data_IF_911199367180
#
_entry.id   IF_911199367180
#
_cell.length_a   1.000
_cell.length_b   1.000
_cell.length_c   1.000
_cell.angle_alpha   90.00
_cell.angle_beta   90.00
_cell.angle_gamma   90.00
#
_symmetry.space_group_name_H-M   'P 1'
#
loop_
_entity.id
_entity.type
_entity.pdbx_description
1 polymer ?
#
# COMPACT_ATOMS: atom_id res chain seq x y z
N UNK A 1 26.94 -5.05 -17.39
CA UNK A 1 27.67 -6.02 -16.20
C UNK A 1 26.44 -5.54 -14.88
N UNK A 2 25.51 -6.82 -14.57
CA UNK A 2 24.67 -6.85 -13.95
C UNK A 2 24.94 -6.87 -12.51
N UNK A 3 24.82 -6.07 -11.43
CA UNK A 3 24.92 -6.43 -10.02
C UNK A 3 23.96 -6.83 -9.27
N UNK A 4 23.25 -8.14 -9.43
CA UNK A 4 22.34 -8.61 -8.62
C UNK A 4 22.55 -8.31 -6.97
N UNK A 5 22.32 -7.41 -6.62
CA UNK A 5 22.39 -7.43 -5.07
C UNK A 5 21.17 -8.20 -4.20
N UNK A 6 21.40 -9.22 -3.41
CA UNK A 6 20.83 -9.47 -2.64
C UNK A 6 20.84 -9.31 -1.58
N UNK A 7 19.42 -8.94 -1.16
CA UNK A 7 19.64 -8.04 0.26
C UNK A 7 19.23 -9.73 1.09
N UNK A 8 20.11 -9.30 2.48
CA UNK A 8 20.41 -9.85 3.48
C UNK A 8 19.10 -9.48 4.46
N UNK A 9 18.69 -10.62 4.32
CA UNK A 9 17.51 -10.97 5.72
C UNK A 9 17.82 -10.79 6.73
N UNK A 10 18.08 -9.85 7.44
CA UNK A 10 18.20 -9.98 8.91
C UNK A 10 17.14 -9.37 9.87
N UNK A 11 16.43 -10.06 10.82
CA UNK A 11 15.93 -10.19 11.58
C UNK A 11 14.88 -8.77 12.41
N UNK A 12 13.84 -9.20 12.46
CA UNK A 12 12.82 -9.02 12.99
C UNK A 12 12.53 -7.40 13.50
N UNK A 13 11.82 -6.37 12.84
CA UNK A 13 11.52 -4.72 13.21
C UNK A 13 11.32 -4.63 14.03
N UNK A 14 11.30 -4.52 15.54
CA UNK A 14 10.27 -4.22 16.76
C UNK A 14 9.66 -2.68 16.58
N UNK A 15 8.26 -3.26 15.64
CA UNK A 15 7.23 -1.90 15.27
C UNK A 15 6.97 -1.64 17.26
N UNK A 16 7.39 -0.46 17.49
CA UNK A 16 6.95 0.10 18.97
C UNK A 16 5.89 0.10 18.60
N UNK A 17 5.17 -0.42 20.40
CA UNK A 17 3.84 -0.20 20.38
C UNK A 17 3.76 1.67 21.14
N UNK A 18 2.85 2.15 20.91
CA UNK A 18 2.75 3.14 20.72
C UNK A 18 2.12 3.33 22.56
N UNK A 19 2.59 4.76 22.92
CA UNK A 19 2.29 4.30 24.90
C UNK A 19 1.51 3.51 25.08
N UNK A 20 0.19 4.27 24.18
CA UNK A 20 -1.21 3.36 24.72
C UNK A 20 -1.33 2.61 24.53
N UNK A 21 -1.03 1.32 23.82
CA UNK A 21 -0.61 0.21 23.48
C UNK A 21 -2.03 -0.21 22.82
N UNK A 22 -2.34 0.80 21.79
CA UNK A 22 -3.36 0.63 20.87
C UNK A 22 -2.75 0.66 19.61
N UNK A 23 -2.84 -0.12 18.35
CA UNK A 23 -2.74 -0.14 16.93
C UNK A 23 -2.05 1.24 16.23
N UNK A 24 -1.03 1.02 15.79
CA UNK A 24 -0.41 2.26 15.07
C UNK A 24 -0.91 2.36 13.90
N UNK A 25 -1.06 3.05 12.94
CA UNK A 25 -1.87 3.44 11.79
C UNK A 25 -0.69 3.31 10.98
N UNK A 26 0.79 4.16 11.24
CA UNK A 26 2.29 4.15 10.77
C UNK A 26 3.13 2.77 10.86
N UNK A 27 2.67 1.36 10.79
CA UNK A 27 2.99 0.55 11.47
C UNK A 27 4.42 0.05 10.11
N UNK A 28 4.45 0.66 9.26
CA UNK A 28 5.12 0.41 8.36
C UNK A 28 6.92 1.76 8.08
N UNK A 29 6.49 2.77 9.05
CA UNK A 29 6.83 3.61 8.38
C UNK A 29 8.73 3.31 8.66
N UNK A 30 9.29 2.62 9.44
CA UNK A 30 10.19 1.80 9.48
C UNK A 30 11.16 1.40 8.46
N UNK A 31 10.09 0.58 7.75
CA UNK A 31 10.42 -0.44 6.69
C UNK A 31 10.70 0.92 5.55
N UNK A 32 9.29 1.78 5.22
CA UNK A 32 9.78 2.83 4.62
C UNK A 32 10.91 3.78 5.04
N UNK A 33 11.59 4.46 5.91
CA UNK A 33 12.66 5.32 6.19
C UNK A 33 13.81 3.98 5.91
N UNK A 34 14.23 3.23 5.71
CA UNK A 34 15.09 1.62 5.32
C UNK A 34 15.35 1.66 3.84
N UNK A 35 13.83 1.75 2.81
CA UNK A 35 13.67 2.12 1.95
C UNK A 35 14.17 3.07 1.32
N UNK A 36 13.90 4.67 1.84
CA UNK A 36 14.39 5.55 1.51
C UNK A 36 16.17 5.84 1.80
N UNK A 37 16.67 5.01 2.78
CA UNK A 37 18.10 5.43 2.87
C UNK A 37 18.68 4.09 2.27
N UNK A 38 18.10 3.09 1.89
CA UNK A 38 18.63 2.42 0.45
C UNK A 38 18.89 2.95 -0.57
N UNK A 39 17.65 3.69 -1.27
CA UNK A 39 17.76 4.84 -2.32
C UNK A 39 18.52 5.41 -2.08
N UNK A 40 18.32 6.14 -1.45
CA UNK A 40 19.60 7.12 -1.32
C UNK A 40 21.13 6.93 -1.26
N UNK A 41 21.51 5.54 -0.57
CA UNK A 41 22.91 5.17 -0.98
C UNK A 41 23.36 4.52 -1.99
N UNK A 42 21.69 3.96 -3.04
CA UNK A 42 22.16 3.19 -4.03
C UNK A 42 22.45 4.32 -5.30
N UNK A 43 22.17 5.28 -4.70
CA UNK A 43 21.99 6.97 -5.98
C UNK A 43 23.30 7.77 -5.55
N UNK A 44 23.55 7.91 -3.86
CA UNK A 44 24.66 9.15 -3.91
C UNK A 44 23.85 10.40 -4.05
N UNK A 45 24.65 11.11 -4.59
CA UNK A 45 24.33 12.22 -5.55
C UNK A 45 22.99 12.13 -6.52
N UNK A 46 22.07 12.74 -6.16
CA UNK A 46 21.34 12.85 -7.95
C UNK A 46 21.42 13.42 -8.37
N UNK A 47 22.25 14.48 -8.69
CA UNK A 47 23.05 15.20 -9.77
C UNK A 47 24.04 14.45 -10.57
N UNK A 48 25.20 14.03 -9.88
CA UNK A 48 26.34 13.26 -10.02
C UNK A 48 26.71 12.12 -9.66
N UNK A 49 25.57 11.54 -9.15
CA UNK A 49 26.19 9.95 -8.83
C UNK A 49 27.47 10.13 -7.33
N UNK A 50 28.13 10.35 -6.80
CA UNK A 50 29.02 10.83 -6.34
C UNK A 50 28.71 10.01 -4.75
N UNK A 51 28.98 9.38 -3.98
CA UNK A 51 28.62 8.99 -2.84
C UNK A 51 28.82 9.99 -1.80
N UNK A 52 28.36 9.48 -0.67
CA UNK A 52 28.45 10.25 0.58
C UNK A 52 28.01 12.00 0.57
N UNK A 53 26.88 12.08 -0.48
CA UNK A 53 25.98 13.28 -0.21
C UNK A 53 25.44 13.85 0.81
N UNK A 54 25.52 14.88 1.45
CA UNK A 54 25.52 15.05 2.67
C UNK A 54 23.82 16.06 2.68
N UNK A 55 23.82 17.10 1.57
CA UNK A 55 23.09 17.39 1.75
C UNK A 55 21.68 17.22 1.18
N UNK A 56 20.15 17.52 2.07
CA UNK A 56 19.28 16.83 1.77
C UNK A 56 18.52 18.16 0.54
N UNK A 57 17.58 17.54 0.17
CA UNK A 57 16.46 18.54 -0.73
C UNK A 57 15.91 19.57 0.51
N UNK A 58 15.51 20.07 1.10
CA UNK A 58 14.94 20.63 2.54
C UNK A 58 13.37 20.43 2.70
N UNK A 59 12.83 20.34 0.97
CA UNK A 59 11.37 20.20 0.69
C UNK A 59 11.07 19.19 0.91
N UNK A 60 10.92 17.97 0.13
CA UNK A 60 11.22 16.47 -0.04
C UNK A 60 11.76 15.64 0.75
N UNK A 61 12.83 15.58 1.18
CA UNK A 61 14.19 15.12 1.92
C UNK A 61 14.56 13.94 1.38
N UNK A 62 14.11 13.57 0.49
CA UNK A 62 14.36 12.40 -0.52
C UNK A 62 15.41 12.03 -1.13
N UNK A 63 15.77 13.81 -2.10
CA UNK A 63 17.16 13.47 -2.81
C UNK A 63 18.41 14.26 -2.37
N UNK A 64 19.45 13.14 -2.21
CA UNK A 64 20.70 14.17 -2.02
C UNK A 64 21.54 14.32 -2.48
N UNK A 65 22.40 15.48 -2.46
CA UNK A 65 23.24 16.57 -3.24
C UNK A 65 24.76 16.50 -2.68
N UNK A 66 25.93 16.22 -3.17
CA UNK A 66 27.29 16.61 -3.09
C UNK A 66 27.40 18.50 -2.61
N UNK A 67 26.78 19.04 -3.05
CA UNK A 67 27.15 20.23 -3.02
C UNK A 67 25.67 20.87 -3.48
N UNK A 68 25.62 22.43 -3.83
CA UNK A 68 24.28 22.96 -3.65
C UNK A 68 23.98 23.58 -5.06
N UNK A 69 25.48 23.74 -6.02
CA UNK A 69 25.33 23.57 -7.55
C UNK A 69 25.04 22.70 -7.74
N UNK A 70 25.32 21.11 -7.27
CA UNK A 70 25.17 19.44 -8.08
C UNK A 70 22.86 19.87 -7.29
N UNK A 71 22.52 20.14 -6.12
CA UNK A 71 21.15 20.26 -6.08
C UNK A 71 20.55 21.36 -7.12
N UNK A 72 21.06 22.62 -7.35
CA UNK A 72 20.43 23.51 -8.25
C UNK A 72 20.51 22.96 -9.65
N UNK A 73 21.39 22.43 -10.04
CA UNK A 73 21.47 21.87 -11.19
C UNK A 73 19.96 20.31 -11.68
N UNK A 74 20.14 19.55 -10.50
CA UNK A 74 19.29 18.38 -10.52
C UNK A 74 17.82 19.05 -10.85
N UNK A 75 17.39 20.19 -9.90
CA UNK A 75 16.28 21.03 -9.81
C UNK A 75 15.78 21.08 -11.20
N UNK A 76 16.57 21.59 -12.32
CA UNK A 76 16.80 22.60 -13.34
C UNK A 76 15.92 21.15 -14.27
N UNK A 77 17.24 20.13 -14.02
CA UNK A 77 17.03 19.00 -14.75
C UNK A 77 15.30 18.22 -14.34
N UNK A 78 15.35 18.06 -13.37
CA UNK A 78 14.29 17.12 -13.30
C UNK A 78 13.32 17.35 -11.98
N UNK A 79 14.29 17.35 -10.79
CA UNK A 79 13.91 17.03 -9.47
C UNK A 79 12.95 18.09 -9.18
N UNK A 80 12.48 19.45 -9.91
CA UNK A 80 11.75 20.60 -9.18
C UNK A 80 9.92 19.68 -9.65
N UNK A 81 9.83 18.06 -10.68
CA UNK A 81 8.79 17.60 -11.00
C UNK A 81 8.53 16.50 -9.97
N UNK A 82 9.65 15.93 -9.76
CA UNK A 82 9.88 15.00 -8.88
C UNK A 82 9.62 14.84 -7.45
N UNK A 83 10.14 16.23 -6.88
CA UNK A 83 9.99 16.62 -5.55
C UNK A 83 7.91 17.27 -5.27
N UNK A 84 7.69 17.85 -6.64
CA UNK A 84 5.84 17.79 -6.37
C UNK A 84 4.93 16.46 -6.11
N UNK A 85 5.59 15.62 -7.57
CA UNK A 85 4.84 14.13 -7.32
C UNK A 85 4.81 13.60 -5.98
N UNK A 86 6.34 13.35 -4.86
CA UNK A 86 6.22 12.70 -3.93
C UNK A 86 5.92 13.45 -3.05
N UNK A 87 5.90 14.88 -3.00
CA UNK A 87 4.91 15.04 -1.63
C UNK A 87 3.61 15.73 -2.06
N UNK A 88 3.11 15.49 -3.12
CA UNK A 88 1.39 16.09 -3.75
C UNK A 88 0.73 14.37 -2.92
N UNK A 89 0.69 13.30 -3.43
CA UNK A 89 0.94 11.85 -3.16
C UNK A 89 1.48 11.51 -1.49
N UNK A 90 2.68 12.10 -1.15
CA UNK A 90 3.00 11.43 0.17
C UNK A 90 1.84 12.23 1.47
N UNK A 91 1.46 13.50 1.07
CA UNK A 91 0.40 14.17 2.07
C UNK A 91 -1.00 13.42 1.97
N UNK A 92 -1.64 13.56 3.22
CA UNK A 92 -3.16 13.25 3.40
C UNK A 92 -3.60 14.29 2.23
N UNK A 93 -5.34 14.38 1.44
CA UNK A 93 -5.84 15.16 0.48
C UNK A 93 -7.18 14.96 0.98
N UNK A 94 -8.17 15.73 1.88
CA UNK A 94 -9.38 15.61 2.25
C UNK A 94 -9.08 14.39 2.90
N UNK A 95 -10.12 13.45 2.68
CA UNK A 95 -10.01 12.20 3.64
C UNK A 95 -9.56 11.19 2.42
N UNK A 96 -8.61 11.38 1.94
CA UNK A 96 -7.61 10.51 0.70
C UNK A 96 -6.27 10.36 1.30
N UNK A 97 -6.30 9.38 2.09
CA UNK A 97 -4.72 9.04 3.07
C UNK A 97 -3.50 9.19 1.82
N UNK A 98 -2.43 9.61 2.78
CA UNK A 98 -0.84 9.30 1.23
C UNK A 98 -0.67 8.03 1.30
N UNK A 99 -0.32 8.25 0.12
CA UNK A 99 0.67 6.43 -0.29
C UNK A 99 1.61 6.23 0.19
N UNK A 100 1.81 4.60 0.58
CA UNK A 100 2.68 4.33 1.00
C UNK A 100 4.22 4.38 0.03
N UNK A 101 5.36 4.82 1.40
CA UNK A 101 6.21 4.88 0.42
C UNK A 101 7.01 3.78 -0.79
N UNK A 102 6.92 2.35 -1.09
CA UNK A 102 6.87 2.12 -1.81
C UNK A 102 6.31 2.45 -2.64
N UNK A 103 5.00 2.56 -2.91
CA UNK A 103 4.10 3.32 -4.40
C UNK A 103 4.74 4.44 -5.00
N UNK A 104 4.84 5.37 -3.63
CA UNK A 104 5.75 7.19 -4.19
C UNK A 104 7.03 6.75 -4.86
N UNK A 105 8.34 5.99 -4.60
CA UNK A 105 9.37 5.71 -4.96
C UNK A 105 8.79 5.21 -6.85
N UNK A 106 8.37 4.12 -6.53
CA UNK A 106 7.68 3.26 -7.55
C UNK A 106 7.08 4.55 -8.80
N UNK A 107 6.35 4.96 -8.31
CA UNK A 107 5.60 6.27 -8.95
C UNK A 107 6.78 7.27 -9.44
N UNK A 108 7.88 7.82 -8.91
CA UNK A 108 9.02 9.08 -9.30
C UNK A 108 10.14 8.05 -10.24
N UNK A 109 10.36 6.77 -10.08
CA UNK A 109 11.00 5.70 -10.90
C UNK A 109 12.07 5.23 -9.97
N UNK A 110 12.14 5.78 -9.05
CA UNK A 110 13.70 5.13 -7.85
C UNK A 110 13.81 3.96 -7.65
N UNK A 111 12.90 3.12 -7.54
CA UNK A 111 12.76 1.79 -7.41
C UNK A 111 11.76 1.11 -9.17
N UNK A 112 12.27 -0.58 -8.90
CA UNK A 112 12.02 -0.50 -10.12
C UNK A 112 11.26 -2.10 -8.98
N UNK A 113 10.23 -2.62 -10.42
CA UNK A 113 8.95 -3.57 -10.30
C UNK A 113 9.61 -4.55 -9.16
N UNK A 114 10.56 -4.96 -9.06
CA UNK A 114 11.10 -5.96 -8.18
C UNK A 114 10.95 -5.96 -6.77
N UNK A 115 11.62 -4.92 -6.18
CA UNK A 115 11.70 -3.38 -5.35
C UNK A 115 10.69 -3.19 -4.78
N UNK A 116 9.69 -2.76 -5.84
CA UNK A 116 8.52 -2.64 -5.09
C UNK A 116 7.54 -3.67 -4.91
N UNK A 117 7.02 -4.98 -5.50
CA UNK A 117 6.19 -6.18 -4.93
C UNK A 117 6.61 -6.04 -3.91
N UNK A 118 8.52 -7.03 -3.51
CA UNK A 118 8.72 -7.41 -2.55
C UNK A 118 8.28 -6.33 -0.91
N UNK A 119 8.57 -5.11 -1.27
CA UNK A 119 7.80 -3.96 -0.51
C UNK A 119 6.18 -3.84 0.35
N UNK A 120 5.89 -3.72 -1.36
CA UNK A 120 4.38 -3.83 -1.39
C UNK A 120 3.46 -5.20 -0.50
N UNK A 121 3.77 -6.45 -1.04
CA UNK A 121 3.92 -7.33 -0.46
C UNK A 121 3.76 -7.81 0.67
N UNK A 122 5.00 -7.02 1.73
CA UNK A 122 5.12 -7.48 2.77
C UNK A 122 4.44 -6.59 4.07
N UNK A 123 3.48 -5.37 3.34
CA UNK A 123 3.02 -4.40 4.32
C UNK A 123 1.86 -5.18 4.70
N UNK A 124 0.83 -6.35 4.08
CA UNK A 124 -0.13 -6.91 4.94
C UNK A 124 0.93 -8.07 6.22
N UNK A 125 1.37 -8.49 6.33
CA UNK A 125 2.49 -9.08 7.03
C UNK A 125 2.83 -8.14 8.43
N UNK A 126 2.95 -6.94 8.12
CA UNK A 126 3.89 -5.51 8.86
C UNK A 126 2.19 -5.04 10.10
N UNK A 127 1.19 -5.01 8.93
CA UNK A 127 -0.24 -4.87 9.72
C UNK A 127 -0.66 -5.67 10.67
N UNK A 128 -0.61 -7.51 10.28
CA UNK A 128 -0.73 -7.84 11.30
C UNK A 128 -0.05 -8.31 12.27
N UNK A 129 0.87 -7.90 12.20
CA UNK A 129 2.18 -8.00 13.40
C UNK A 129 1.80 -6.68 14.25
N UNK A 130 1.54 -5.59 13.77
CA UNK A 130 1.14 -4.17 14.55
C UNK A 130 -0.45 -4.74 15.43
N UNK A 131 -1.21 -5.49 14.56
CA UNK A 131 -2.64 -5.25 14.82
C UNK A 131 -2.22 -6.46 16.68
N UNK A 132 -1.86 -7.82 16.32
CA UNK A 132 -1.72 -8.98 17.36
C UNK A 132 -0.88 -8.03 18.63
N UNK A 133 0.22 -7.19 18.42
CA UNK A 133 0.10 -6.24 19.26
C UNK A 133 -0.31 -5.91 20.20
N UNK A 134 -1.17 -4.88 19.52
CA UNK A 134 -2.37 -4.00 20.15
C UNK A 134 -3.39 -5.26 21.61
N UNK A 135 -2.95 -4.42 22.56
CA UNK A 135 -3.15 -4.71 24.11
C UNK A 135 -5.43 -4.78 23.68
N UNK A 136 -5.52 -3.97 22.86
CA UNK A 136 -6.86 -3.06 22.98
C UNK A 136 -7.70 -4.70 21.42
N UNK A 137 -8.68 -5.13 22.15
CA UNK A 137 -9.26 -6.28 21.14
C UNK A 137 -10.72 -6.32 21.81
N UNK A 138 -11.55 -6.63 20.80
CA UNK A 138 -11.03 -6.80 19.28
C UNK A 138 -11.03 -5.07 19.03
N UNK A 139 -10.17 -5.02 17.55
CA UNK A 139 -10.17 -4.07 17.06
C UNK A 139 -11.12 -3.54 15.83
N UNK A 140 -12.14 -2.56 16.08
CA UNK A 140 -13.00 -1.93 15.11
C UNK A 140 -12.60 -1.54 13.84
N UNK A 141 -12.49 -2.32 13.24
CA UNK A 141 -12.11 -1.99 11.47
C UNK A 141 -12.72 -2.24 10.34
N UNK A 142 -12.91 -1.55 9.36
CA UNK A 142 -13.78 -1.56 8.42
C UNK A 142 -12.75 -1.48 6.97
N UNK A 143 -12.82 -2.46 6.29
CA UNK A 143 -12.22 -2.84 5.23
C UNK A 143 -13.03 -2.16 3.79
N UNK A 144 -12.16 -1.95 2.42
CA UNK A 144 -12.41 -1.55 1.58
C UNK A 144 -11.66 -2.04 0.43
N UNK A 145 -12.40 -2.81 -0.38
CA UNK A 145 -11.65 -3.46 -1.62
C UNK A 145 -11.86 -3.16 -2.84
N UNK A 146 -10.71 -2.73 -3.97
CA UNK A 146 -11.15 -2.04 -5.17
C UNK A 146 -10.14 -2.76 -6.14
N UNK A 147 -10.17 -2.71 -7.56
CA UNK A 147 -9.94 -3.13 -8.12
C UNK A 147 -9.07 -1.85 -9.18
N UNK A 148 -7.29 -1.74 -9.18
CA UNK A 148 -6.85 -0.73 -9.46
C UNK A 148 -5.84 -1.53 -11.08
N UNK A 149 -6.01 -0.68 -11.94
CA UNK A 149 -5.22 -0.99 -13.09
C UNK A 149 -3.50 -0.28 -12.97
N UNK A 150 -2.72 -0.92 -13.14
CA UNK A 150 -1.18 -0.80 -12.57
C UNK A 150 -0.25 -1.50 -13.95
N UNK A 151 0.24 -0.67 -14.71
CA UNK A 151 1.39 -0.74 -15.35
C UNK A 151 0.69 -1.63 -16.45
N UNK A 152 0.97 -3.29 -16.21
CA UNK A 152 0.45 -3.98 -17.47
C UNK A 152 -0.43 -5.02 -16.96
N UNK A 153 -0.87 -4.50 -15.53
CA UNK A 153 -1.31 -5.94 -14.58
C UNK A 153 -3.10 -4.98 -13.90
N UNK A 154 -3.78 -5.86 -13.59
CA UNK A 154 -5.32 -5.56 -12.77
C UNK A 154 -4.56 -5.78 -11.50
N UNK A 155 -4.75 -5.29 -10.42
CA UNK A 155 -4.43 -5.46 -8.91
C UNK A 155 -5.66 -5.29 -8.04
N UNK A 156 -5.80 -6.32 -6.71
CA UNK A 156 -6.15 -6.10 -5.99
C UNK A 156 -5.95 -5.43 -4.73
N UNK A 157 -6.69 -4.12 -4.23
CA UNK A 157 -6.34 -2.99 -3.30
C UNK A 157 -7.02 -3.47 -2.29
N UNK A 158 -7.05 -3.59 -1.16
CA UNK A 158 -7.33 -3.65 -0.14
C UNK A 158 -7.32 -2.78 0.75
N UNK A 159 -7.61 -1.67 1.44
CA UNK A 159 -7.48 -0.84 2.66
C UNK A 159 -8.77 -0.82 3.85
N UNK A 160 -7.67 -0.55 4.90
CA UNK A 160 -8.37 -0.34 5.97
C UNK A 160 -8.92 0.71 6.54
N UNK A 161 -10.20 1.06 7.76
CA UNK A 161 -10.07 2.32 8.00
C UNK A 161 -10.84 2.28 9.44
N UNK A 162 -10.76 3.02 10.48
CA UNK A 162 -10.74 2.86 12.15
C UNK A 162 -10.81 4.02 12.74
N UNK A 163 -11.18 4.13 13.68
CA UNK A 163 -11.01 4.97 14.94
C UNK A 163 -10.04 4.85 15.57
N UNK A 164 -9.78 5.64 16.24
CA UNK A 164 -8.63 5.30 17.17
C UNK A 164 -9.02 5.50 18.76
N UNK A 165 -8.85 5.19 20.19
CA UNK A 165 -9.30 5.84 21.31
C UNK A 165 -9.34 7.49 21.47
N UNK A 166 -9.41 7.95 20.64
CA UNK A 166 -9.02 9.28 20.67
C UNK A 166 -10.13 9.92 19.33
N UNK A 167 -10.89 9.25 19.31
CA UNK A 167 -12.08 9.31 18.19
C UNK A 167 -11.30 9.89 16.66
N UNK A 168 -10.12 9.83 16.91
CA UNK A 168 -9.55 10.16 15.43
C UNK A 168 -9.44 8.61 14.22
N UNK A 169 -9.75 9.47 12.85
CA UNK A 169 -10.33 8.44 11.90
C UNK A 169 -8.60 7.71 11.48
N UNK A 170 -8.44 6.97 11.37
CA UNK A 170 -7.26 6.82 10.37
C UNK A 170 -8.00 5.54 9.20
N UNK A 171 -7.31 6.03 7.59
CA UNK A 171 -7.30 4.88 6.52
C UNK A 171 -6.08 4.72 6.48
N UNK A 172 -5.85 3.32 6.37
CA UNK A 172 -4.36 2.31 6.19
C UNK A 172 -4.94 1.72 4.73
N UNK A 173 -4.32 2.80 3.71
CA UNK A 173 -4.39 1.95 2.14
C UNK A 173 -3.19 0.52 1.92
N UNK A 174 -3.81 0.33 0.59
CA UNK A 174 -2.96 -0.43 -0.01
C UNK A 174 -2.05 -1.95 1.20
N UNK A 175 -3.27 -2.14 1.90
CA UNK A 175 -2.61 -3.26 3.16
C UNK A 175 -2.28 -4.77 2.52
N UNK A 176 -3.66 -5.06 1.17
CA UNK A 176 -3.75 -6.19 0.15
C UNK A 176 -2.90 -5.76 -1.01
N UNK A 177 -2.58 -5.54 -2.06
CA UNK A 177 -1.89 -5.11 -3.31
C UNK A 177 -1.32 -6.79 -4.44
N UNK A 178 -2.40 -7.36 -5.31
CA UNK A 178 -2.41 -8.27 -5.75
C UNK A 178 -2.77 -8.44 -6.79
N UNK A 179 -1.47 -9.14 -7.66
CA UNK A 179 -1.76 -9.02 -9.01
C UNK A 179 -3.20 -10.10 -9.24
N UNK A 180 -4.33 -9.45 -10.22
CA UNK A 180 -5.92 -10.24 -10.34
C UNK A 180 -5.26 -11.32 -11.81
N UNK A 181 -4.97 -10.42 -12.29
CA UNK A 181 -4.76 -10.42 -14.08
C UNK A 181 -3.68 -10.32 -14.45
N UNK A 182 -2.95 -10.34 -15.27
CA UNK A 182 -1.80 -9.90 -15.86
C UNK A 182 -1.63 -9.86 -18.10
N UNK A 183 -2.86 -10.23 -18.15
CA UNK A 183 -3.30 -10.57 -19.53
C UNK A 183 -3.16 -8.80 -19.96
N UNK A 184 -2.52 -8.71 -21.07
CA UNK A 184 -1.99 -7.38 -22.24
C UNK A 184 -3.42 -6.67 -22.19
N UNK A 185 -4.75 -7.15 -22.60
CA UNK A 185 -5.86 -6.24 -22.65
C UNK A 185 -6.59 -6.59 -21.28
N UNK A 186 -6.46 -6.83 -20.44
CA UNK A 186 -7.01 -6.74 -19.44
C UNK A 186 -7.58 -5.16 -18.90
N UNK A 187 -6.50 -4.59 -18.88
CA UNK A 187 -6.12 -2.92 -18.68
C UNK A 187 -7.46 -2.42 -19.55
N UNK A 188 -7.00 -2.85 -20.73
CA UNK A 188 -8.02 -2.09 -21.41
C UNK A 188 -9.45 -2.34 -21.39
N UNK A 189 -10.08 -3.53 -21.55
CA UNK A 189 -11.42 -4.73 -20.92
C UNK A 189 -11.99 -3.73 -19.69
N UNK A 190 -10.86 -3.63 -18.69
CA UNK A 190 -11.26 -2.48 -17.48
C UNK A 190 -11.64 -1.43 -17.35
N UNK A 191 -11.03 -0.74 -18.32
CA UNK A 191 -11.16 0.75 -18.79
C UNK A 191 -12.24 0.84 -19.46
N UNK A 192 -12.81 0.23 -20.47
CA UNK A 192 -13.82 0.25 -20.96
C UNK A 192 -15.13 -0.31 -20.31
N UNK A 193 -14.89 -1.21 -19.52
CA UNK A 193 -16.32 -1.65 -18.63
C UNK A 193 -15.95 -1.87 -17.06
N UNK A 194 -15.62 -0.74 -16.40
CA UNK A 194 -14.63 -0.79 -15.11
C UNK A 194 -15.30 -1.61 -13.72
N UNK A 195 -16.71 -2.25 -14.08
CA UNK A 195 -17.80 -2.51 -13.27
C UNK A 195 -17.69 -3.92 -13.26
N UNK A 196 -16.69 -4.61 -14.41
CA UNK A 196 -17.03 -6.09 -14.08
C UNK A 196 -15.79 -6.73 -14.23
N UNK A 197 -15.02 -7.75 -13.78
CA UNK A 197 -13.90 -8.47 -13.84
C UNK A 197 -13.77 -9.77 -14.74
N UNK A 198 -13.02 -10.27 -15.25
CA UNK A 198 -12.99 -11.90 -15.35
C UNK A 198 -13.43 -13.01 -14.62
N UNK A 199 -14.21 -14.11 -14.46
CA UNK A 199 -14.15 -14.88 -13.43
C UNK A 199 -13.30 -15.54 -13.43
N UNK A 200 -11.92 -15.42 -14.03
CA UNK A 200 -10.68 -15.85 -13.30
C UNK A 200 -10.18 -14.41 -12.62
N UNK A 201 -10.21 -13.46 -12.86
CA UNK A 201 -9.98 -12.53 -11.43
C UNK A 201 -10.75 -12.51 -10.17
N UNK A 202 -12.04 -12.78 -10.53
CA UNK A 202 -12.98 -12.90 -9.61
C UNK A 202 -12.49 -14.38 -8.63
N UNK A 203 -11.90 -14.87 -9.12
CA UNK A 203 -11.80 -16.33 -8.44
C UNK A 203 -10.49 -16.15 -7.89
N UNK A 204 -9.78 -15.29 -7.90
CA UNK A 204 -8.29 -14.92 -7.04
C UNK A 204 -8.54 -14.02 -6.17
N UNK A 205 -9.38 -12.71 -6.20
CA UNK A 205 -10.15 -12.02 -5.45
C UNK A 205 -10.55 -12.91 -4.23
N UNK A 206 -11.24 -13.95 -4.30
CA UNK A 206 -11.54 -14.66 -3.34
C UNK A 206 -11.24 -15.15 -3.12
N UNK A 207 -9.98 -15.93 -3.52
CA UNK A 207 -9.19 -16.67 -2.56
C UNK A 207 -7.99 -15.49 -1.93
N UNK A 208 -7.99 -14.24 -2.88
CA UNK A 208 -6.97 -13.47 -1.40
C UNK A 208 -7.74 -13.04 -0.45
N UNK A 209 -9.28 -12.66 -0.46
CA UNK A 209 -9.93 -12.84 0.49
C UNK A 209 -10.06 -13.93 1.54
N UNK A 210 -10.17 -14.62 0.98
CA UNK A 210 -10.05 -16.18 1.79
C UNK A 210 -8.64 -16.52 3.04
N UNK A 211 -7.62 -16.21 2.49
CA UNK A 211 -6.12 -15.91 2.96
C UNK A 211 -6.22 -14.70 3.69
N UNK A 212 -6.82 -13.64 3.45
CA UNK A 212 -6.45 -12.69 4.19
C UNK A 212 -7.05 -12.85 5.80
N UNK A 213 -8.39 -13.44 5.46
CA UNK A 213 -9.63 -13.07 6.46
C UNK A 213 -9.57 -14.18 7.81
N UNK A 214 -8.29 -15.29 7.12
CA UNK A 214 -8.05 -16.15 8.36
C UNK A 214 -6.76 -15.62 8.95
N UNK A 215 -6.23 -14.64 8.35
CA UNK A 215 -5.07 -13.93 8.60
C UNK A 215 -5.62 -13.05 10.02
N UNK A 216 -6.61 -12.41 9.67
CA UNK A 216 -7.35 -11.40 10.42
C UNK A 216 -7.66 -11.75 11.57
N UNK A 217 -8.32 -13.20 11.74
CA UNK A 217 -8.78 -13.82 12.71
C UNK A 217 -7.75 -14.45 13.38
N UNK A 218 -6.92 -15.28 13.54
CA UNK A 218 -5.63 -15.20 13.72
C UNK A 218 -5.15 -13.83 14.44
N UNK A 219 -5.00 -12.53 13.87
CA UNK A 219 -4.91 -11.43 14.55
C UNK A 219 -5.64 -10.74 15.58
N UNK A 220 -6.99 -11.51 15.89
CA UNK A 220 -8.15 -11.14 16.74
C UNK A 220 -8.59 -10.21 15.83
N UNK A 221 -8.60 -10.06 14.64
CA UNK A 221 -9.57 -8.50 13.98
C UNK A 221 -10.48 -8.83 13.59
N UNK A 222 -11.57 -8.41 13.85
CA UNK A 222 -13.12 -8.53 13.21
C UNK A 222 -13.53 -7.76 12.63
N UNK A 223 -13.63 -7.71 11.08
CA UNK A 223 -13.89 -6.82 10.62
C UNK A 223 -16.06 -6.20 10.65
N UNK A 224 -15.79 -5.18 10.70
CA UNK A 224 -16.72 -4.01 11.36
C UNK A 224 -18.03 -4.03 10.06
N UNK A 225 -17.27 -3.66 8.88
CA UNK A 225 -17.76 -3.86 7.36
C UNK A 225 -16.93 -4.18 6.35
N UNK A 226 -16.91 -4.52 5.26
CA UNK A 226 -16.75 -4.67 4.17
C UNK A 226 -17.32 -4.14 3.01
N UNK A 227 -16.29 -3.07 2.24
CA UNK A 227 -17.10 -2.44 0.91
C UNK A 227 -16.17 -2.63 -0.24
N UNK A 228 -17.11 -2.90 -1.33
CA UNK A 228 -16.81 -3.11 -2.62
C UNK A 228 -16.80 -1.88 -3.60
N UNK A 229 -15.60 -1.58 -4.08
CA UNK A 229 -15.18 -0.60 -4.91
C UNK A 229 -15.60 -0.94 -6.95
N UNK A 230 -14.68 -0.38 -7.47
CA UNK A 230 -14.45 -0.78 -8.75
C UNK A 230 -14.09 -1.93 -9.12
N UNK A 231 -14.32 -2.27 -10.31
CA UNK A 231 -14.34 -3.79 -10.69
C UNK A 231 -15.22 -5.30 -9.70
N UNK A 232 -15.46 -4.79 -8.74
CA UNK A 232 -16.40 -5.65 -7.76
C UNK A 232 -17.82 -5.46 -7.23
N UNK A 233 -18.20 -4.13 -7.65
CA UNK A 233 -19.90 -3.74 -7.18
C UNK A 233 -21.02 -4.82 -7.99
N UNK A 234 -20.88 -5.48 -9.26
CA UNK A 234 -21.75 -6.20 -9.54
C UNK A 234 -21.76 -7.52 -9.64
N UNK A 235 -20.68 -7.46 -8.92
CA UNK A 235 -19.84 -9.26 -8.73
C UNK A 235 -19.94 -9.71 -7.14
N UNK A 236 -20.70 -8.93 -6.40
CA UNK A 236 -20.62 -8.83 -4.86
C UNK A 236 -21.17 -9.99 -4.46
N UNK A 237 -22.08 -10.60 -5.23
CA UNK A 237 -23.45 -11.57 -4.75
C UNK A 237 -22.13 -13.03 -4.99
N UNK A 238 -21.85 -12.87 -6.21
CA UNK A 238 -20.42 -13.96 -6.57
C UNK A 238 -19.71 -13.84 -5.41
N UNK A 239 -19.06 -12.90 -5.35
CA UNK A 239 -18.35 -12.69 -4.10
C UNK A 239 -18.36 -13.33 -2.88
N UNK A 240 -19.48 -13.26 -2.17
CA UNK A 240 -20.30 -13.19 -1.15
C UNK A 240 -20.35 -15.30 -1.49
N UNK A 241 -21.05 -15.49 -1.97
CA UNK A 241 -21.12 -16.88 -2.31
C UNK A 241 -19.58 -17.53 -2.39
N UNK A 242 -18.57 -17.40 -3.24
CA UNK A 242 -17.16 -17.81 -3.08
C UNK A 242 -16.64 -17.96 -1.74
N UNK A 243 -17.13 -17.16 -1.13
CA UNK A 243 -16.42 -16.68 0.17
C UNK A 243 -17.24 -17.72 1.29
N UNK A 244 -18.47 -17.88 1.54
CA UNK A 244 -19.23 -18.68 1.97
C UNK A 244 -18.88 -19.98 1.56
N UNK A 245 -19.00 -20.54 0.85
CA UNK A 245 -18.43 -22.02 0.36
C UNK A 245 -16.79 -22.19 0.93
N UNK A 246 -15.89 -21.08 1.14
CA UNK A 246 -14.66 -21.43 1.50
C UNK A 246 -14.71 -21.55 2.94
N UNK A 247 -15.87 -21.30 3.42
CA UNK A 247 -15.87 -21.28 4.91
C UNK A 247 -15.75 -20.13 5.72
N UNK A 248 -15.80 -18.64 4.91
CA UNK A 248 -15.87 -17.25 5.58
C UNK A 248 -17.42 -17.44 5.51
N UNK A 249 -17.55 -16.81 6.69
CA UNK A 249 -19.20 -16.93 6.68
C UNK A 249 -19.77 -15.50 7.81
N UNK A 250 -20.51 -14.78 7.54
CA UNK A 250 -21.15 -13.52 8.64
C UNK A 250 -20.30 -12.48 7.73
N UNK A 251 -19.75 -12.24 6.80
CA UNK A 251 -19.65 -11.01 6.34
C UNK A 251 -20.05 -10.49 5.41
N UNK A 252 -21.01 -9.49 5.41
CA UNK A 252 -21.54 -8.72 4.74
C UNK A 252 -20.84 -7.97 3.69
N UNK A 253 -20.37 -8.18 2.32
CA UNK A 253 -20.32 -7.35 1.54
C UNK A 253 -20.69 -6.40 0.96
N UNK A 254 -20.71 -5.02 1.07
CA UNK A 254 -21.75 -3.63 1.08
C UNK A 254 -21.21 -2.65 -0.37
N UNK A 255 -21.51 -2.45 -1.25
CA UNK A 255 -21.18 -1.35 -1.96
C UNK A 255 -20.65 -0.07 -1.56
N UNK A 256 -19.72 0.61 -2.06
CA UNK A 256 -18.91 1.28 -1.29
C UNK A 256 -20.29 2.48 -1.24
N UNK A 257 -21.18 2.84 -2.28
CA UNK A 257 -22.05 3.51 -2.56
C UNK A 257 -23.25 3.69 -1.59
N UNK A 258 -23.53 2.70 -1.07
CA UNK A 258 -24.45 2.56 0.23
C UNK A 258 -24.48 3.45 1.27
N UNK A 259 -22.75 3.23 1.47
CA UNK A 259 -22.04 3.89 2.78
C UNK A 259 -22.50 5.62 2.86
N UNK A 260 -22.49 5.71 1.99
CA UNK A 260 -22.71 7.84 1.59
C UNK A 260 -23.64 7.83 2.16
N UNK A 261 -24.63 7.79 2.27
CA UNK A 261 -26.15 7.24 2.79
C UNK A 261 -26.63 7.53 3.95
N UNK A 262 -26.01 7.28 4.73
CA UNK A 262 -25.86 7.58 6.51
C UNK A 262 -24.92 8.15 7.09
#
# INVERSE_FOLDING_TARGET
MSATTRAAASTDPGIIATKDNWFSPDFDEEQGQSLIQAVQESIGCFECGEPNAKLRCSRCKLAKYCSPACQRADWKKSHKQLCSMYLENKEPRGNTPGAPIPILLRNIGLIGEENFEVCIQNRRALFLQAASRSSKKPLPMSFSCAIVPTFQQLRLVIAASFQDDKDKFHEVPHLLFDVIEEEPDAIQKFEQQPHCISVRALHKVAEAWVEFYVQLEDANIHPLAITCGAGLHDRIDDLQEKLTKKGVSGLGFVPSEQLLME
#
